data_IF_048209283784
#
_entry.id   IF_048209283784
#
_cell.length_a   1.000
_cell.length_b   1.000
_cell.length_c   1.000
_cell.angle_alpha   90.00
_cell.angle_beta   90.00
_cell.angle_gamma   90.00
#
_symmetry.space_group_name_H-M   'P 1'
#
loop_
_entity.id
_entity.type
_entity.pdbx_description
1 polymer ?
#
# COMPACT_ATOMS: atom_id res chain seq x y z
N UNK A 1 -38.03 -12.28 -3.16
CA UNK A 1 -36.99 -12.50 -2.48
C UNK A 1 -36.04 -11.16 -2.74
N UNK A 2 -36.30 -9.55 -1.73
CA UNK A 2 -36.13 -8.35 -2.34
C UNK A 2 -34.81 -8.28 -1.86
N UNK A 3 -33.76 -7.47 -2.93
CA UNK A 3 -32.76 -6.93 -2.65
C UNK A 3 -32.84 -5.67 -2.27
N UNK A 4 -32.75 -4.79 -1.09
CA UNK A 4 -32.60 -3.72 -0.74
C UNK A 4 -31.23 -3.23 -0.95
N UNK A 5 -30.89 -2.70 -2.09
CA UNK A 5 -30.35 -0.83 -1.86
C UNK A 5 -30.20 -0.46 -1.32
N UNK A 6 -29.30 -0.02 -0.35
CA UNK A 6 -30.09 0.99 0.83
C UNK A 6 -28.51 1.88 0.08
N UNK A 7 -29.57 3.49 -0.75
CA UNK A 7 -28.85 4.69 -0.74
C UNK A 7 -29.02 4.96 0.36
N UNK A 8 -27.30 5.78 0.32
CA UNK A 8 -27.40 6.80 1.60
C UNK A 8 -26.45 7.85 1.31
N UNK A 9 -27.65 8.70 0.93
CA UNK A 9 -27.43 10.26 0.57
C UNK A 9 -26.31 10.53 1.75
N UNK A 10 -25.58 11.39 1.32
CA UNK A 10 -24.71 12.46 1.85
C UNK A 10 -24.69 13.52 3.10
N UNK A 11 -24.93 12.99 4.06
CA UNK A 11 -25.28 14.26 5.13
C UNK A 11 -23.89 15.25 5.05
N UNK A 12 -22.86 15.44 4.93
CA UNK A 12 -21.75 15.72 5.38
C UNK A 12 -21.38 16.53 3.95
N UNK A 13 -21.59 16.81 3.62
CA UNK A 13 -21.09 18.13 2.29
C UNK A 13 -21.44 19.56 2.94
N UNK A 14 -21.44 19.58 4.49
CA UNK A 14 -22.22 20.89 4.68
C UNK A 14 -21.20 21.23 5.98
N UNK A 15 -20.25 20.86 6.35
CA UNK A 15 -19.41 21.07 7.35
C UNK A 15 -17.64 21.21 7.04
N UNK A 16 -17.85 22.48 5.74
CA UNK A 16 -16.66 23.28 5.66
C UNK A 16 -17.00 24.66 6.24
N UNK A 17 -16.60 24.97 7.26
CA UNK A 17 -16.35 26.53 8.00
C UNK A 17 -15.69 26.69 9.16
N UNK A 18 -14.60 26.50 9.32
CA UNK A 18 -13.54 27.61 10.66
C UNK A 18 -14.04 26.76 11.91
N UNK A 19 -12.97 26.24 12.39
CA UNK A 19 -12.41 26.46 13.50
C UNK A 19 -11.67 25.02 14.53
N UNK A 20 -10.56 25.20 14.51
CA UNK A 20 -9.64 24.70 15.77
C UNK A 20 -9.59 22.53 15.71
N UNK A 21 -10.37 21.95 14.92
CA UNK A 21 -10.34 20.79 14.42
C UNK A 21 -9.83 20.44 13.76
N UNK A 22 -8.44 20.53 13.76
CA UNK A 22 -6.96 19.60 12.98
C UNK A 22 -6.79 19.18 13.55
N UNK A 23 -6.20 19.50 14.71
CA UNK A 23 -5.22 18.48 15.80
C UNK A 23 -5.79 16.89 16.26
N UNK A 24 -6.92 16.55 16.44
CA UNK A 24 -7.45 15.29 16.70
C UNK A 24 -7.36 14.73 16.06
N UNK A 25 -7.02 14.35 14.50
CA UNK A 25 -7.22 13.59 13.63
C UNK A 25 -6.12 12.79 13.41
N UNK A 26 -5.18 12.65 14.60
CA UNK A 26 -3.75 11.93 13.97
C UNK A 26 -3.85 10.96 14.55
N UNK A 27 -4.49 10.12 15.14
CA UNK A 27 -4.34 9.25 16.06
C UNK A 27 -5.13 7.52 15.28
N UNK A 28 -6.30 8.09 14.91
CA UNK A 28 -7.18 7.19 13.79
C UNK A 28 -6.77 7.49 12.12
N UNK A 29 -6.78 6.56 11.46
CA UNK A 29 -6.57 6.59 9.75
C UNK A 29 -8.29 6.78 9.59
N UNK A 30 -8.19 7.87 8.88
CA UNK A 30 -9.45 8.64 9.06
C UNK A 30 -10.42 8.12 7.94
N UNK A 31 -10.44 6.89 7.56
CA UNK A 31 -11.24 5.50 7.16
C UNK A 31 -10.88 4.28 6.82
N UNK A 32 -10.71 3.16 8.32
CA UNK A 32 -10.59 2.12 7.55
C UNK A 32 -11.63 1.47 6.89
N UNK A 33 -11.55 0.71 5.92
CA UNK A 33 -12.88 0.12 5.19
C UNK A 33 -12.99 -1.23 6.03
N UNK A 34 -14.37 -1.21 6.79
CA UNK A 34 -14.81 -2.76 7.27
C UNK A 34 -14.77 -3.60 6.30
N UNK A 35 -13.82 -5.12 6.23
CA UNK A 35 -14.50 -6.38 5.60
C UNK A 35 -15.43 -6.88 6.51
N UNK A 36 -16.18 -7.80 5.82
CA UNK A 36 -16.72 -9.09 7.16
C UNK A 36 -16.59 -10.27 6.39
N UNK A 37 -15.73 -11.09 7.01
CA UNK A 37 -15.56 -12.72 6.57
C UNK A 37 -16.03 -13.97 7.43
N UNK A 38 -15.83 -14.60 6.53
CA UNK A 38 -16.56 -15.67 7.64
C UNK A 38 -15.29 -16.85 7.46
N UNK A 39 -15.07 -17.31 8.86
CA UNK A 39 -14.05 -18.52 9.47
C UNK A 39 -14.70 -19.36 9.70
N UNK A 40 -13.72 -20.71 10.30
CA UNK A 40 -14.40 -22.41 10.69
C UNK A 40 -13.59 -21.64 11.75
N UNK A 41 -14.94 -22.27 12.85
CA UNK A 41 -14.73 -21.81 14.52
C UNK A 41 -13.18 -21.96 15.25
N UNK A 42 -12.49 -23.44 14.49
CA UNK A 42 -11.21 -23.82 15.06
C UNK A 42 -10.19 -22.48 14.48
N UNK A 43 -10.62 -21.56 13.58
CA UNK A 43 -9.48 -20.70 13.07
C UNK A 43 -9.71 -19.25 14.06
N UNK A 44 -11.29 -19.17 14.28
CA UNK A 44 -11.20 -17.68 15.00
C UNK A 44 -10.87 -18.56 16.76
N UNK A 45 -10.97 -19.51 17.32
CA UNK A 45 -9.99 -19.97 18.25
C UNK A 45 -8.76 -19.58 18.18
N UNK A 46 -8.02 -20.31 17.81
CA UNK A 46 -6.55 -19.77 17.07
C UNK A 46 -6.28 -18.51 17.42
N UNK A 47 -7.20 -17.60 16.92
CA UNK A 47 -6.90 -16.41 16.72
C UNK A 47 -6.85 -15.55 17.90
N UNK A 48 -8.15 -15.90 18.76
CA UNK A 48 -8.34 -15.69 19.81
C UNK A 48 -7.24 -15.61 20.97
N UNK A 49 -6.88 -17.17 21.18
CA UNK A 49 -5.57 -17.46 21.79
C UNK A 49 -4.35 -16.53 21.59
N UNK A 50 -3.98 -16.78 20.34
CA UNK A 50 -2.84 -15.59 19.89
C UNK A 50 -2.97 -14.59 20.22
N UNK A 51 -4.08 -14.00 20.01
CA UNK A 51 -4.21 -12.60 19.82
C UNK A 51 -4.29 -12.02 21.93
N UNK A 52 -4.91 -12.77 22.70
CA UNK A 52 -4.89 -12.99 23.85
C UNK A 52 -2.94 -13.03 24.24
N UNK A 53 -2.40 -14.02 24.13
CA UNK A 53 -0.76 -14.14 24.12
C UNK A 53 -0.05 -12.69 23.61
N UNK A 54 -0.60 -12.47 22.60
CA UNK A 54 0.62 -11.08 22.30
C UNK A 54 0.13 -9.88 22.73
N UNK A 55 -1.08 -9.87 23.23
CA UNK A 55 -1.65 -8.11 23.91
C UNK A 55 -2.16 -7.80 22.88
N UNK A 56 -2.74 -8.52 21.64
CA UNK A 56 -3.31 -7.44 20.49
C UNK A 56 -4.80 -7.72 20.35
N UNK A 57 -5.33 -6.67 19.48
CA UNK A 57 -6.97 -7.53 19.08
C UNK A 57 -7.00 -8.15 17.74
N UNK A 58 -7.67 -8.85 18.18
CA UNK A 58 -7.91 -9.47 16.69
C UNK A 58 -8.00 -9.08 14.87
N UNK A 59 -8.59 -7.81 15.19
CA UNK A 59 -8.38 -7.51 14.02
C UNK A 59 -6.94 -6.42 13.74
N UNK A 60 -6.39 -6.56 14.58
CA UNK A 60 -4.93 -6.74 14.33
C UNK A 60 -4.12 -7.14 14.25
N UNK A 61 -4.44 -8.49 14.28
CA UNK A 61 -3.49 -9.65 14.25
C UNK A 61 -4.00 -9.72 12.83
N UNK A 62 -4.92 -9.88 12.24
CA UNK A 62 -5.59 -9.95 11.41
C UNK A 62 -4.94 -9.34 9.63
N UNK A 63 -4.55 -7.97 10.27
CA UNK A 63 -4.37 -6.81 9.57
C UNK A 63 -2.81 -6.90 8.80
N UNK A 64 -2.23 -7.48 10.07
CA UNK A 64 -0.64 -7.86 10.13
C UNK A 64 -0.37 -8.77 9.25
N UNK A 65 -1.49 -10.20 9.93
CA UNK A 65 -0.79 -11.03 8.41
C UNK A 65 -1.30 -11.27 7.21
N UNK A 66 -2.38 -10.57 6.98
CA UNK A 66 -2.72 -10.40 5.13
C UNK A 66 -1.45 -9.48 4.97
N UNK A 67 -1.14 -8.09 5.64
CA UNK A 67 -0.57 -7.20 4.97
C UNK A 67 1.24 -7.93 4.82
N UNK A 68 1.57 -8.77 5.79
CA UNK A 68 2.80 -10.00 5.45
C UNK A 68 2.96 -10.81 4.20
N UNK A 69 1.51 -11.53 4.42
CA UNK A 69 1.07 -12.64 2.92
C UNK A 69 0.88 -11.20 1.84
N UNK A 70 0.84 -10.64 1.56
CA UNK A 70 0.72 -9.42 0.37
C UNK A 70 2.06 -8.85 0.29
N UNK A 71 3.01 -8.40 1.33
CA UNK A 71 3.81 -7.74 0.80
C UNK A 71 5.05 -8.60 0.80
N UNK A 72 5.18 -10.08 1.18
CA UNK A 72 5.63 -10.83 0.65
C UNK A 72 5.93 -11.72 -0.53
N UNK A 73 4.45 -11.78 -1.28
CA UNK A 73 3.93 -11.21 -2.88
C UNK A 73 4.61 -10.13 -3.52
N UNK A 74 4.56 -9.35 -3.39
CA UNK A 74 4.51 -7.83 -3.88
C UNK A 74 6.30 -7.54 -4.27
N UNK A 75 6.80 -8.34 -3.38
CA UNK A 75 8.57 -8.18 -3.03
C UNK A 75 9.00 -9.58 -4.02
N UNK A 76 7.70 -10.35 -4.26
CA UNK A 76 7.85 -11.07 -5.71
C UNK A 76 7.61 -11.22 -6.67
N UNK A 77 6.89 -10.05 -7.28
CA UNK A 77 6.75 -8.99 -8.43
C UNK A 77 7.86 -8.73 -8.94
N UNK A 78 8.74 -8.88 -10.48
CA UNK A 78 9.78 -8.72 -11.01
C UNK A 78 9.30 -6.89 -11.02
N UNK A 79 10.23 -6.50 -9.83
CA UNK A 79 10.66 -4.93 -9.98
C UNK A 79 10.80 -4.31 -11.02
N UNK A 80 10.02 -2.99 -11.36
CA UNK A 80 10.23 -2.29 -13.01
C UNK A 80 11.71 -1.96 -12.70
N UNK A 81 11.82 -2.09 -13.93
CA UNK A 81 13.08 -1.13 -14.27
C UNK A 81 13.18 0.24 -13.54
N UNK A 82 12.06 1.30 -13.58
CA UNK A 82 12.18 2.13 -12.86
C UNK A 82 12.30 2.35 -11.40
N UNK A 83 11.42 0.93 -10.50
CA UNK A 83 11.91 0.68 -8.86
C UNK A 83 13.20 0.56 -8.59
N UNK A 84 13.97 -0.32 -9.48
CA UNK A 84 15.68 -0.56 -9.43
C UNK A 84 16.37 0.64 -9.38
N UNK A 85 15.98 1.40 -10.42
CA UNK A 85 17.26 2.69 -10.86
C UNK A 85 16.80 3.66 -10.47
N UNK A 86 15.54 4.12 -9.81
CA UNK A 86 15.18 5.43 -9.63
C UNK A 86 16.20 6.58 -8.59
N UNK A 87 17.16 5.55 -7.74
CA UNK A 87 17.75 6.36 -6.88
C UNK A 87 18.89 6.94 -8.05
N UNK A 88 18.93 6.22 -9.30
CA UNK A 88 20.33 6.51 -9.99
C UNK A 88 20.20 7.67 -10.69
N UNK A 89 18.87 8.28 -10.62
CA UNK A 89 18.40 9.55 -11.94
C UNK A 89 18.90 10.72 -10.96
N UNK A 90 20.32 11.11 -12.01
CA UNK A 90 20.55 12.14 -11.32
C UNK A 90 21.87 12.69 -10.45
N UNK A 91 22.25 10.95 -10.26
CA UNK A 91 23.51 10.52 -9.40
C UNK A 91 24.77 10.50 -10.22
N UNK A 92 24.95 11.10 -11.06
CA UNK A 92 26.09 11.20 -12.26
C UNK A 92 26.14 12.85 -12.60
N UNK A 93 27.57 13.45 -12.91
CA UNK A 93 27.53 14.84 -12.78
C UNK A 93 28.55 14.89 -14.33
N UNK A 94 28.69 15.92 -14.65
CA UNK A 94 29.36 16.39 -16.23
C UNK A 94 29.50 15.53 -17.08
N UNK A 95 27.63 14.94 -17.26
CA UNK A 95 27.69 14.08 -18.09
C UNK A 95 27.20 14.81 -19.61
N UNK A 96 26.97 14.70 -20.67
CA UNK A 96 26.20 15.73 -21.77
C UNK A 96 24.29 15.71 -21.72
N UNK A 97 23.72 16.56 -21.89
CA UNK A 97 22.55 16.93 -21.94
C UNK A 97 21.79 16.51 -22.37
N UNK A 98 21.98 14.99 -23.67
CA UNK A 98 21.31 13.91 -23.61
C UNK A 98 22.24 12.90 -23.74
N UNK A 99 22.00 11.91 -23.06
CA UNK A 99 22.51 10.37 -23.25
C UNK A 99 21.72 9.55 -23.86
N UNK A 100 19.75 9.65 -23.76
CA UNK A 100 19.14 8.53 -24.22
C UNK A 100 18.67 8.66 -25.56
N UNK A 101 18.62 9.72 -26.31
CA UNK A 101 17.84 9.86 -27.60
C UNK A 101 19.61 10.21 -28.50
N UNK A 102 20.82 10.16 -27.95
CA UNK A 102 21.78 10.76 -28.87
C UNK A 102 22.43 9.51 -29.49
N UNK A 103 22.22 8.98 -30.81
CA UNK A 103 23.16 7.67 -31.31
C UNK A 103 24.67 8.11 -30.97
N UNK A 104 25.46 8.62 -30.84
CA UNK A 104 27.10 8.61 -30.86
C UNK A 104 27.27 8.04 -29.07
N UNK A 105 26.10 7.94 -28.38
CA UNK A 105 26.56 7.56 -27.05
C UNK A 105 25.72 6.18 -26.32
N UNK A 106 24.62 5.57 -27.93
CA UNK A 106 24.39 4.33 -27.75
C UNK A 106 24.99 3.19 -28.80
N UNK A 107 26.19 3.77 -28.83
CA UNK A 107 27.08 2.65 -29.69
C UNK A 107 27.29 1.61 -28.76
N UNK A 108 27.13 0.43 -28.82
CA UNK A 108 27.87 -1.10 -28.27
C UNK A 108 26.39 -1.01 -26.89
N UNK A 109 25.39 -0.13 -27.00
CA UNK A 109 24.62 -0.31 -25.61
C UNK A 109 23.65 -1.92 -26.16
N UNK A 110 24.03 -2.20 -25.17
CA UNK A 110 22.75 -3.73 -25.30
C UNK A 110 23.40 -5.08 -25.20
N UNK A 111 24.96 -4.33 -26.57
CA UNK A 111 26.01 -5.85 -26.91
C UNK A 111 26.26 -6.86 -25.62
N UNK A 112 26.48 -7.73 -26.10
CA UNK A 112 27.07 -8.96 -25.11
C UNK A 112 28.05 -8.91 -24.58
N UNK A 113 28.37 -8.75 -22.93
CA UNK A 113 29.81 -8.20 -23.07
C UNK A 113 30.67 -9.22 -23.30
N UNK A 114 31.93 -9.59 -23.56
CA UNK A 114 32.85 -10.67 -23.79
C UNK A 114 33.33 -11.59 -22.49
#
# INVERSE_FOLDING_TARGET
MRQRSVFLEDPLRRLSKSGIAREVCRYHPIRAPTISLRLPDRLLEMLEKESRVRGTTKSALVRECVTKSLEGRLTGGESTCYDLAHDLAGSLKGLPRDLATNPKYMAGFGERWP
#
